data_IF_189514702218
#
_entry.id   IF_189514702218
#
_cell.length_a   1.000
_cell.length_b   1.000
_cell.length_c   1.000
_cell.angle_alpha   90.00
_cell.angle_beta   90.00
_cell.angle_gamma   90.00
#
_symmetry.space_group_name_H-M   'P 1'
#
loop_
_entity.id
_entity.type
_entity.pdbx_description
1 polymer ?
#
# COMPACT_ATOMS: atom_id res chain seq x y z
N UNK A 1 -19.81 -6.00 -4.94
CA UNK A 1 -19.92 -5.28 -3.53
C UNK A 1 -18.53 -6.52 -2.99
N UNK A 2 -18.41 -7.46 -3.41
CA UNK A 2 -17.34 -8.69 -2.60
C UNK A 2 -15.63 -7.94 -3.20
N UNK A 3 -16.14 -6.97 -4.76
CA UNK A 3 -14.49 -6.27 -4.81
C UNK A 3 -14.12 -5.52 -3.73
N UNK A 4 -14.74 -4.40 -3.06
CA UNK A 4 -14.74 -3.32 -2.42
C UNK A 4 -14.07 -4.33 -1.10
N UNK A 5 -14.58 -5.32 -0.82
CA UNK A 5 -14.00 -5.74 0.48
C UNK A 5 -12.82 -6.45 -0.05
N UNK A 6 -12.19 -7.63 -0.79
CA UNK A 6 -11.21 -7.64 -1.17
C UNK A 6 -10.53 -7.12 -1.52
N UNK A 7 -10.84 -5.56 -2.30
CA UNK A 7 -9.48 -3.90 -2.21
C UNK A 7 -9.65 -3.39 -0.96
N UNK A 8 -9.93 -3.56 0.16
CA UNK A 8 -9.86 -3.50 1.64
C UNK A 8 -8.96 -4.59 2.32
N UNK A 9 -9.32 -5.62 2.52
CA UNK A 9 -8.57 -6.59 3.14
C UNK A 9 -7.00 -6.71 1.83
N UNK A 10 -7.38 -6.66 0.49
CA UNK A 10 -5.72 -6.49 0.40
C UNK A 10 -5.25 -5.27 0.41
N UNK A 11 -5.14 -4.53 1.12
CA UNK A 11 -5.51 -2.75 1.01
C UNK A 11 -3.72 -2.70 0.63
N UNK A 12 -2.70 -3.18 1.66
CA UNK A 12 -1.04 -3.32 1.79
C UNK A 12 -1.03 -3.22 -0.09
N UNK A 13 -1.46 -4.34 -1.24
CA UNK A 13 -1.32 -4.22 -1.97
C UNK A 13 -1.95 -3.71 -2.97
N UNK A 14 -3.17 -2.95 -2.47
CA UNK A 14 -3.67 -1.86 -3.75
C UNK A 14 -2.87 -0.26 -3.26
N UNK A 15 -2.16 -0.16 -2.00
CA UNK A 15 -1.69 0.74 -2.04
C UNK A 15 -0.23 0.81 -2.13
N UNK A 16 0.09 -0.23 -2.92
CA UNK A 16 1.61 -0.86 -3.80
C UNK A 16 1.47 -0.51 -5.42
N UNK A 17 0.39 -1.22 -5.61
CA UNK A 17 -0.12 -0.53 -6.98
C UNK A 17 -0.33 1.01 -6.98
N UNK A 18 -0.79 1.89 -6.26
CA UNK A 18 -1.71 2.75 -6.35
C UNK A 18 0.10 3.98 -6.26
N UNK A 19 0.62 3.48 -5.68
CA UNK A 19 1.94 4.12 -5.42
C UNK A 19 3.31 4.11 -6.76
N UNK A 20 2.76 3.16 -7.72
CA UNK A 20 3.50 3.31 -8.83
C UNK A 20 2.55 3.79 -10.05
N UNK A 21 1.26 3.84 -9.85
CA UNK A 21 0.21 4.58 -10.77
C UNK A 21 0.74 6.35 -10.48
N UNK A 22 1.03 6.61 -9.38
CA UNK A 22 1.19 8.01 -9.16
C UNK A 22 2.63 8.27 -9.23
N UNK A 23 3.72 7.54 -8.97
CA UNK A 23 4.77 7.66 -9.46
C UNK A 23 4.90 8.12 -10.53
N UNK A 24 4.34 7.14 -12.06
CA UNK A 24 4.28 7.42 -13.10
C UNK A 24 3.65 8.53 -13.81
N UNK A 25 2.35 8.57 -12.95
CA UNK A 25 1.76 9.59 -13.84
C UNK A 25 2.28 11.25 -13.46
N UNK A 26 2.97 11.46 -12.00
CA UNK A 26 3.63 12.21 -11.66
C UNK A 26 5.10 12.34 -12.40
N UNK A 27 5.65 11.62 -13.04
CA UNK A 27 6.72 11.29 -13.74
C UNK A 27 6.56 11.64 -15.15
N UNK A 28 5.72 11.26 -15.64
CA UNK A 28 4.75 11.32 -16.81
C UNK A 28 4.44 13.03 -17.11
N UNK A 29 3.96 13.93 -16.29
CA UNK A 29 3.38 15.14 -16.52
C UNK A 29 4.54 16.00 -15.74
N UNK A 30 4.58 16.21 -14.90
CA UNK A 30 5.83 16.99 -14.18
C UNK A 30 7.33 17.05 -14.66
N UNK A 31 7.70 15.47 -14.40
CA UNK A 31 8.97 15.08 -14.52
C UNK A 31 9.46 15.02 -13.08
N UNK A 32 8.91 14.70 -11.99
CA UNK A 32 9.01 15.07 -11.11
C UNK A 32 8.49 13.51 -10.19
N UNK A 33 9.49 13.01 -9.40
CA UNK A 33 9.47 11.72 -8.67
C UNK A 33 8.73 12.15 -7.26
N UNK A 34 6.90 11.85 -6.86
CA UNK A 34 6.71 12.05 -5.43
C UNK A 34 7.03 10.84 -4.21
N UNK A 35 7.72 9.77 -4.84
CA UNK A 35 8.28 9.02 -4.05
C UNK A 35 9.07 8.83 -4.21
N UNK A 36 10.65 8.05 -3.43
CA UNK A 36 12.04 8.04 -3.35
C UNK A 36 12.40 7.21 -4.69
N UNK A 37 11.55 6.00 -4.33
CA UNK A 37 11.44 5.00 -5.44
C UNK A 37 9.56 4.31 -4.94
N UNK A 38 9.42 3.91 -6.44
CA UNK A 38 8.19 3.05 -6.48
C UNK A 38 8.13 1.46 -6.38
N UNK A 39 7.77 0.33 -6.04
CA UNK A 39 6.38 0.56 -5.06
C UNK A 39 7.02 1.14 -3.79
N UNK A 40 6.17 1.48 -2.83
CA UNK A 40 6.00 1.86 -1.76
C UNK A 40 7.58 1.87 -0.71
N UNK A 41 7.19 0.19 -0.33
CA UNK A 41 8.34 -0.33 0.36
C UNK A 41 9.43 0.00 0.07
N UNK A 42 10.09 0.22 -1.58
CA UNK A 42 11.67 0.83 -1.48
C UNK A 42 11.57 2.12 -1.43
N UNK A 43 10.61 2.79 -1.43
CA UNK A 43 10.33 4.09 -0.61
C UNK A 43 11.14 4.45 1.03
N UNK A 44 10.72 3.36 1.85
CA UNK A 44 10.76 3.06 3.04
C UNK A 44 12.25 2.81 3.41
N UNK A 45 12.78 1.76 2.44
CA UNK A 45 13.86 1.07 2.37
C UNK A 45 15.26 1.85 1.80
N UNK A 46 14.94 3.30 1.17
CA UNK A 46 15.66 4.42 0.92
C UNK A 46 15.97 5.35 1.79
N UNK A 47 14.84 5.30 2.63
CA UNK A 47 14.79 6.74 4.10
C UNK A 47 15.56 5.41 4.89
N UNK A 48 16.24 5.04 4.31
CA UNK A 48 17.30 3.78 5.26
C UNK A 48 16.70 3.16 6.72
N UNK A 49 15.41 2.27 6.31
CA UNK A 49 14.68 1.03 7.06
C UNK A 49 15.12 -0.32 6.68
N UNK A 50 15.82 -1.18 7.08
CA UNK A 50 16.25 -2.74 7.19
C UNK A 50 14.79 -2.96 6.28
N UNK A 51 14.88 -3.97 5.48
CA UNK A 51 13.35 -4.44 4.90
C UNK A 51 12.55 -5.43 5.83
N UNK A 52 13.48 -6.32 7.04
CA UNK A 52 12.77 -6.73 7.43
C UNK A 52 11.98 -5.73 8.28
N UNK A 53 11.96 -5.08 8.61
CA UNK A 53 11.42 -3.57 9.38
C UNK A 53 10.45 -3.32 8.48
N UNK A 54 10.56 -3.08 6.95
CA UNK A 54 9.11 -2.55 6.31
C UNK A 54 8.07 -3.72 6.47
N UNK A 55 8.52 -4.98 5.86
CA UNK A 55 8.14 -6.00 5.97
C UNK A 55 7.00 -6.52 7.33
N UNK A 56 7.67 -6.71 8.41
CA UNK A 56 6.83 -6.52 9.36
C UNK A 56 5.66 -5.52 9.74
N UNK A 57 6.25 -4.49 9.41
CA UNK A 57 5.42 -3.04 9.59
C UNK A 57 4.34 -3.39 8.71
N UNK A 58 4.37 -3.51 7.39
CA UNK A 58 3.35 -3.85 6.51
C UNK A 58 2.38 -5.15 6.85
N UNK A 59 2.97 -5.57 7.05
CA UNK A 59 2.08 -6.89 8.08
C UNK A 59 1.10 -6.37 9.22
N UNK A 60 1.95 -5.63 10.15
CA UNK A 60 0.54 -4.72 11.12
C UNK A 60 -0.33 -4.46 10.19
N UNK A 61 -0.08 -3.34 9.16
CA UNK A 61 -0.84 -2.93 8.39
C UNK A 61 -2.25 -3.68 7.72
N UNK A 62 -1.51 -4.72 7.31
CA UNK A 62 -2.42 -5.72 6.54
C UNK A 62 -3.06 -6.41 7.41
N UNK A 63 -2.88 -6.82 9.09
CA UNK A 63 -3.60 -7.04 9.77
C UNK A 63 -5.03 -5.98 10.05
N UNK A 64 -4.96 -4.31 10.24
CA UNK A 64 -5.69 -3.90 10.17
C UNK A 64 -6.76 -4.21 9.29
N UNK A 65 -5.88 -4.01 8.09
CA UNK A 65 -6.97 -4.07 6.85
C UNK A 65 -7.93 -5.11 7.13
N UNK A 66 -7.00 -6.81 7.08
CA UNK A 66 -8.09 -7.53 7.23
C UNK A 66 -8.90 -7.33 8.52
N UNK A 67 -8.73 -7.10 9.53
CA UNK A 67 -9.88 -6.67 10.71
C UNK A 67 -11.01 -6.13 10.31
N UNK A 68 -10.87 -4.87 9.36
CA UNK A 68 -11.74 -3.63 9.29
C UNK A 68 -12.46 -4.46 8.26
N UNK A 69 -12.30 -5.18 7.28
CA UNK A 69 -12.83 -5.99 6.50
C UNK A 69 -13.60 -7.15 6.97
N UNK A 70 -12.95 -7.79 7.83
CA UNK A 70 -14.01 -8.53 8.78
C UNK A 70 -15.23 -7.87 9.38
N UNK A 71 -14.78 -6.89 10.03
CA UNK A 71 -16.14 -6.07 10.65
C UNK A 71 -17.18 -5.78 9.47
N UNK A 72 -16.83 -5.12 8.65
CA UNK A 72 -17.82 -4.75 7.46
C UNK A 72 -18.76 -6.12 6.78
N UNK A 73 -18.21 -6.95 7.25
CA UNK A 73 -19.10 -8.51 6.76
C UNK A 73 -19.85 -9.03 8.27
N UNK A 74 -19.94 -8.07 9.12
CA UNK A 74 -20.98 -8.32 10.46
C UNK A 74 -21.93 -7.08 10.18
N UNK A 75 -21.74 -6.37 9.50
CA UNK A 75 -22.45 -5.14 9.66
C UNK A 75 -23.46 -5.85 8.17
N UNK A 76 -23.80 -6.74 8.05
CA UNK A 76 -24.43 -7.04 6.92
C UNK A 76 -25.38 -7.63 7.30
#
# INVERSE_FOLDING_TARGET
KHEILLAIAGGVFVIEAVSVILQVASFKTTGKRIFNMAPIHHHFELKGWAEPKVIVRFWIISIFFALMAVSTLKLR
#
